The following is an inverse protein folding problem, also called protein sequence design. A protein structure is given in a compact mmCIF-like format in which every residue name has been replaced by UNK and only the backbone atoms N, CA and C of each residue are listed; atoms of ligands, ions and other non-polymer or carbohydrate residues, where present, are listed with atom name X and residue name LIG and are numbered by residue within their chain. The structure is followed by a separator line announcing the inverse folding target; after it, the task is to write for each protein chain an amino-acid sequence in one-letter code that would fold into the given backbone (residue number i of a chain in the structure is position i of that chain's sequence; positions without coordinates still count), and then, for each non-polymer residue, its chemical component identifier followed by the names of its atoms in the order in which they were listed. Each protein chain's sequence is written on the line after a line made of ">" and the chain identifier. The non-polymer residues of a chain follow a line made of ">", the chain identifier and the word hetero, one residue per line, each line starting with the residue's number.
data_IF_565689945008
#
_entry.id   IF_565689945008
#
_cell.length_a   1.000
_cell.length_b   1.000
_cell.length_c   1.000
_cell.angle_alpha   90.00
_cell.angle_beta   90.00
_cell.angle_gamma   90.00
#
_symmetry.space_group_name_H-M   'P 1'
#
loop_
_entity.id
_entity.type
_entity.pdbx_description
1 polymer ?
#
# COMPACT_ATOMS: atom_id res chain seq x y z
N UNK A 1 44.59 27.60 10.47
CA UNK A 1 43.44 27.14 10.39
C UNK A 1 42.14 27.30 9.10
N UNK A 2 42.00 28.28 8.31
CA UNK A 2 41.23 28.14 7.03
C UNK A 2 41.51 26.92 6.17
N UNK A 3 42.18 26.28 6.48
CA UNK A 3 42.08 24.26 5.74
C UNK A 3 41.78 23.83 6.20
N UNK A 4 41.69 23.11 7.68
CA UNK A 4 41.15 22.56 8.33
C UNK A 4 39.60 22.48 8.30
N UNK A 5 38.99 24.03 8.28
CA UNK A 5 37.73 24.24 7.97
C UNK A 5 37.03 23.56 6.75
N UNK A 6 37.85 23.96 5.32
CA UNK A 6 37.59 23.53 3.99
C UNK A 6 37.51 21.83 4.20
N UNK A 7 38.51 21.21 5.06
CA UNK A 7 38.30 20.33 4.74
C UNK A 7 37.59 19.26 5.99
N UNK A 8 36.88 19.73 6.71
CA UNK A 8 35.40 19.60 7.58
C UNK A 8 34.35 19.85 6.86
N UNK A 9 34.23 20.57 5.81
CA UNK A 9 33.40 21.21 4.66
C UNK A 9 33.03 20.15 4.11
N UNK A 10 34.09 19.40 3.55
CA UNK A 10 34.38 18.60 2.44
C UNK A 10 33.68 17.31 2.79
N UNK A 11 34.40 16.59 4.22
CA UNK A 11 33.76 15.63 5.09
C UNK A 11 32.31 15.41 4.97
N UNK A 12 31.47 17.04 5.13
CA UNK A 12 30.23 16.94 5.41
C UNK A 12 29.44 16.88 4.33
N UNK A 13 30.16 17.03 2.60
CA UNK A 13 29.62 16.91 1.42
C UNK A 13 29.70 15.71 0.90
N UNK A 14 30.25 14.61 2.17
CA UNK A 14 30.98 13.13 1.39
C UNK A 14 29.17 12.29 2.32
N UNK A 15 29.85 12.44 3.42
CA UNK A 15 29.04 12.03 4.32
C UNK A 15 27.12 12.47 4.30
N UNK A 16 26.76 13.20 3.60
CA UNK A 16 25.21 13.64 3.06
C UNK A 16 24.91 12.42 1.50
N UNK A 17 25.73 12.00 0.77
CA UNK A 17 26.14 12.03 -0.52
C UNK A 17 25.64 10.40 -0.50
N UNK A 18 25.64 9.64 0.73
CA UNK A 18 25.33 7.96 1.04
C UNK A 18 24.22 7.91 1.41
N UNK A 19 23.27 7.53 0.42
CA UNK A 19 21.94 7.14 0.63
C UNK A 19 22.01 6.27 -0.13
N UNK A 20 22.16 4.96 0.06
CA UNK A 20 22.00 3.64 -0.66
C UNK A 20 20.71 3.50 -0.29
N UNK A 21 19.56 4.07 -1.31
CA UNK A 21 18.69 3.43 -1.34
C UNK A 21 18.24 1.72 -1.32
N UNK A 22 18.31 1.10 -0.93
CA UNK A 22 17.91 -0.16 -0.71
C UNK A 22 16.18 0.05 -0.74
N UNK A 23 15.49 -0.62 -1.21
CA UNK A 23 13.52 -0.55 -1.23
C UNK A 23 13.45 -0.58 -2.34
N UNK A 24 11.69 -0.61 -2.15
CA UNK A 24 11.00 -0.19 -3.67
C UNK A 24 10.09 1.78 -3.47
N UNK A 25 10.15 2.14 -4.44
CA UNK A 25 9.75 3.10 -4.72
C UNK A 25 8.27 2.67 -5.24
N UNK A 26 7.36 2.93 -4.55
CA UNK A 26 5.88 2.96 -5.08
C UNK A 26 5.72 4.09 -5.85
N UNK A 27 4.99 3.96 -6.85
CA UNK A 27 4.41 5.21 -7.78
C UNK A 27 3.67 5.94 -7.58
N UNK A 28 2.98 7.36 -7.69
CA UNK A 28 2.11 7.92 -7.76
C UNK A 28 0.67 7.22 -8.46
N UNK A 29 -0.57 6.89 -7.72
CA UNK A 29 -1.12 7.68 -6.24
C UNK A 29 -0.96 6.67 -5.49
N UNK A 30 0.33 5.84 -5.06
CA UNK A 30 0.56 4.97 -4.19
C UNK A 30 -0.36 3.80 -4.05
N UNK A 31 -0.58 3.09 -2.99
CA UNK A 31 -1.43 1.80 -2.66
C UNK A 31 -2.51 2.43 -2.85
N UNK A 32 -3.97 1.76 -3.57
CA UNK A 32 -5.32 2.20 -3.95
C UNK A 32 -5.95 1.00 -3.12
N UNK A 33 -7.24 0.96 -2.67
CA UNK A 33 -8.32 0.25 -2.20
C UNK A 33 -9.39 0.60 -2.31
N UNK A 34 -10.06 -0.70 -3.45
CA UNK A 34 -11.98 -0.16 -3.99
C UNK A 34 -12.48 -1.79 -3.41
N UNK A 35 -13.59 -1.53 -2.52
CA UNK A 35 -14.66 -2.31 -2.63
C UNK A 35 -15.43 -2.73 -3.93
N UNK A 36 -14.98 -3.87 -3.73
CA UNK A 36 -15.54 -4.71 -4.83
C UNK A 36 -16.29 -6.05 -5.04
N UNK A 37 -18.15 -5.55 -4.17
CA UNK A 37 -19.05 -6.56 -4.16
C UNK A 37 -18.73 -6.90 -2.49
N UNK A 38 -18.19 -7.99 -2.78
CA UNK A 38 -17.89 -8.96 -1.17
C UNK A 38 -16.35 -9.05 -0.97
N UNK A 39 -15.60 -8.26 -1.72
CA UNK A 39 -14.08 -8.57 -1.65
C UNK A 39 -13.65 -6.92 -2.00
N UNK A 40 -12.23 -6.70 -1.39
CA UNK A 40 -11.55 -5.32 -1.56
C UNK A 40 -10.25 -5.87 -2.72
N UNK A 41 -10.32 -5.17 -3.92
CA UNK A 41 -8.81 -4.84 -4.39
C UNK A 41 -8.34 -3.94 -4.25
N UNK A 42 -6.70 -4.33 -4.03
CA UNK A 42 -5.60 -3.79 -3.32
C UNK A 42 -4.63 -3.33 -4.80
N UNK A 43 -4.36 -2.55 -5.07
CA UNK A 43 -3.91 -2.05 -6.36
C UNK A 43 -2.54 -1.37 -6.10
N UNK A 44 -0.98 -2.02 -6.27
CA UNK A 44 0.24 -0.57 -6.61
C UNK A 44 0.73 -1.09 -7.49
N UNK A 45 1.83 -0.12 -7.99
CA UNK A 45 3.23 -0.21 -8.95
C UNK A 45 4.34 0.17 -8.00
N UNK A 46 5.01 -0.11 -8.59
CA UNK A 46 6.64 0.11 -8.02
C UNK A 46 7.26 0.81 -9.27
N UNK A 47 8.40 1.76 -8.85
CA UNK A 47 9.04 2.70 -10.10
C UNK A 47 10.54 1.63 -9.77
N UNK A 48 10.56 1.19 -8.93
CA UNK A 48 12.20 0.93 -8.72
C UNK A 48 11.67 -0.12 -7.85
N UNK A 49 12.70 -1.45 -7.89
CA UNK A 49 12.68 -2.44 -6.53
C UNK A 49 14.13 -3.11 -6.57
N UNK A 50 14.75 -2.38 -5.67
CA UNK A 50 16.08 -2.72 -5.58
C UNK A 50 16.13 -3.07 -4.12
N UNK A 51 17.22 -4.46 -3.86
CA UNK A 51 17.15 -4.96 -3.27
C UNK A 51 16.19 -5.53 -2.11
N UNK A 52 14.49 -5.66 -2.55
CA UNK A 52 13.58 -6.02 -2.06
C UNK A 52 13.54 -7.91 -2.50
N UNK A 53 12.66 -7.81 -1.38
CA UNK A 53 12.74 -9.60 -1.19
C UNK A 53 11.19 -9.76 -1.25
N UNK A 54 10.10 -9.49 -0.80
CA UNK A 54 8.89 -9.37 -0.74
C UNK A 54 7.94 -8.25 -0.61
N UNK A 55 7.15 -8.42 -1.00
CA UNK A 55 6.16 -7.14 -0.32
C UNK A 55 4.44 -8.27 0.63
N UNK A 56 4.25 -7.11 1.57
CA UNK A 56 3.33 -7.61 3.10
C UNK A 56 2.20 -6.86 2.56
N UNK A 57 0.84 -7.33 2.22
CA UNK A 57 -0.05 -6.65 2.36
C UNK A 57 -0.56 -6.67 3.85
N UNK A 58 -0.36 -5.36 4.31
CA UNK A 58 -1.34 -5.36 5.96
C UNK A 58 -2.44 -4.79 5.78
N UNK A 59 -3.52 -4.96 6.73
CA UNK A 59 -4.74 -4.72 6.74
C UNK A 59 -4.88 -4.44 8.63
N UNK A 60 -5.68 -3.61 8.60
CA UNK A 60 -6.45 -3.31 10.20
C UNK A 60 -7.75 -2.63 10.15
N UNK A 61 -8.46 -2.80 10.83
CA UNK A 61 -9.60 -1.61 11.26
C UNK A 61 -9.54 -0.30 12.28
N UNK A 62 -10.05 -0.03 12.41
CA UNK A 62 -10.20 1.08 13.27
C UNK A 62 -9.82 0.84 14.64
N UNK A 63 -10.07 0.04 15.41
CA UNK A 63 -9.53 -0.99 16.70
C UNK A 63 -8.48 -1.57 17.00
N UNK A 64 -7.60 -1.79 15.55
CA UNK A 64 -6.47 -3.01 15.57
C UNK A 64 -5.42 -2.90 14.66
N UNK A 65 -4.68 -3.30 15.58
CA UNK A 65 -3.13 -3.24 14.84
C UNK A 65 -3.58 -3.64 13.27
N UNK A 66 -2.43 -3.13 12.39
CA UNK A 66 -1.75 -4.02 11.07
C UNK A 66 -1.90 -5.06 11.52
N UNK A 67 -2.51 -6.40 10.41
CA UNK A 67 -1.79 -7.47 10.28
C UNK A 67 -1.49 -7.66 8.67
N UNK A 68 -0.35 -8.56 8.51
CA UNK A 68 -0.19 -9.50 7.35
C UNK A 68 -1.21 -10.44 6.78
N UNK A 69 -1.76 -10.06 5.46
CA UNK A 69 -2.46 -11.10 5.38
C UNK A 69 -2.57 -11.70 4.06
N UNK A 70 -1.43 -11.05 3.53
CA UNK A 70 -0.89 -11.55 2.17
C UNK A 70 0.83 -11.02 1.77
N UNK A 71 1.62 -12.27 1.00
CA UNK A 71 2.63 -11.99 0.60
C UNK A 71 2.92 -12.18 -0.95
N UNK A 72 3.26 -10.99 -1.75
CA UNK A 72 3.45 -10.99 -2.89
C UNK A 72 4.98 -11.22 -3.33
N UNK A 73 5.74 -12.19 -4.17
CA UNK A 73 7.03 -11.70 -4.48
C UNK A 73 6.94 -10.83 -5.39
N UNK A 74 8.32 -10.19 -5.74
CA UNK A 74 8.93 -9.02 -6.83
C UNK A 74 8.73 -9.50 -8.42
N UNK A 75 7.35 -8.92 -9.03
CA UNK A 75 7.97 -9.32 -10.73
C UNK A 75 7.85 -8.52 -11.80
N UNK A 76 8.10 -8.71 -12.53
CA UNK A 76 8.72 -8.02 -13.58
C UNK A 76 8.06 -7.14 -13.99
N UNK A 77 6.65 -6.89 -14.46
CA UNK A 77 5.77 -5.88 -14.71
C UNK A 77 5.72 -4.39 -13.84
N UNK A 78 6.18 -4.79 -12.42
CA UNK A 78 6.48 -4.07 -11.12
C UNK A 78 4.73 -3.66 -10.78
N UNK A 79 3.92 -4.32 -11.23
CA UNK A 79 2.26 -4.34 -11.06
C UNK A 79 1.54 -4.75 -10.27
N UNK A 80 1.29 -4.80 -8.95
CA UNK A 80 0.18 -5.84 -8.10
C UNK A 80 -0.65 -5.76 -7.81
N UNK A 81 -1.45 -6.70 -8.02
CA UNK A 81 -2.65 -6.74 -7.82
C UNK A 81 -3.28 -7.95 -6.43
N UNK A 82 -3.81 -7.49 -5.59
CA UNK A 82 -4.32 -8.55 -4.42
C UNK A 82 -6.08 -8.01 -4.19
N UNK A 83 -7.02 -9.24 -4.11
CA UNK A 83 -8.09 -9.28 -4.02
C UNK A 83 -8.30 -9.89 -2.20
N UNK A 84 -8.70 -9.21 -1.27
CA UNK A 84 -9.18 -9.59 0.08
C UNK A 84 -10.56 -10.48 -0.23
N UNK A 85 -10.30 -11.19 0.00
CA UNK A 85 -12.10 -12.00 -0.11
C UNK A 85 -11.76 -11.97 1.82
N UNK A 86 -11.37 -12.13 2.76
CA UNK A 86 -11.39 -12.38 4.13
C UNK A 86 -11.68 -11.31 4.36
N UNK A 87 -12.05 -10.18 3.65
CA UNK A 87 -12.84 -8.68 4.09
C UNK A 87 -14.46 -9.06 4.66
N UNK A 88 -14.76 -9.51 6.02
CA UNK A 88 -16.28 -9.89 6.08
C UNK A 88 -16.60 -8.91 6.10
N UNK A 89 -17.82 -9.51 5.27
CA UNK A 89 -19.56 -8.42 5.23
C UNK A 89 -20.44 -7.62 6.64
N UNK A 90 -19.65 -7.40 7.05
CA UNK A 90 -19.89 -5.87 8.00
C UNK A 90 -19.69 -4.88 7.31
N UNK A 91 -20.76 -4.78 6.52
CA UNK A 91 -20.82 -4.10 6.22
C UNK A 91 -20.91 -2.31 6.55
N UNK A 92 -20.06 -1.46 6.25
CA UNK A 92 -20.13 -0.09 7.37
C UNK A 92 -18.49 0.16 8.13
N UNK A 93 -17.97 -1.47 7.84
CA UNK A 93 -16.58 -1.63 8.44
C UNK A 93 -15.84 -0.71 7.55
N UNK A 94 -14.97 -0.04 7.83
CA UNK A 94 -13.83 0.77 7.42
C UNK A 94 -12.70 -0.27 7.76
N UNK A 95 -12.00 -0.19 6.57
CA UNK A 95 -10.74 -1.64 6.16
C UNK A 95 -9.09 0.15 6.09
N UNK A 96 -8.44 -0.38 6.51
CA UNK A 96 -6.95 0.40 6.35
C UNK A 96 -6.03 -0.46 5.25
N UNK A 97 -5.70 -0.56 4.51
CA UNK A 97 -4.59 -1.32 4.02
C UNK A 97 -3.28 -0.43 3.79
N UNK A 98 -1.96 -1.23 3.76
CA UNK A 98 -1.23 -0.93 3.67
C UNK A 98 -0.08 -1.83 2.80
N UNK A 99 1.01 -1.47 1.88
CA UNK A 99 1.98 -2.19 1.59
C UNK A 99 3.68 -2.41 2.64
N UNK A 100 3.73 -3.33 3.20
CA UNK A 100 5.06 -3.10 4.08
C UNK A 100 6.08 -4.17 2.79
N UNK A 101 7.26 -3.11 2.54
CA UNK A 101 8.17 -3.90 1.55
C UNK A 101 9.08 -4.17 2.40
N UNK A 102 9.60 -5.49 2.29
CA UNK A 102 10.95 -6.06 2.96
C UNK A 102 12.24 -6.70 2.14
N UNK A 103 13.12 -5.79 2.83
CA UNK A 103 14.31 -6.14 2.07
C UNK A 103 14.89 -8.09 1.93
N UNK A 104 16.01 -7.81 1.25
CA UNK A 104 17.20 -9.03 1.87
C UNK A 104 18.01 -8.82 3.08
N UNK A 105 18.20 -8.09 3.09
CA UNK A 105 19.11 -7.45 4.41
C UNK A 105 17.71 -7.62 5.60
N UNK A 106 16.33 -7.62 6.08
CA UNK A 106 15.40 -7.69 6.69
C UNK A 106 15.12 -6.43 6.96
N UNK A 107 15.16 -5.09 6.13
CA UNK A 107 14.39 -3.66 6.60
C UNK A 107 13.22 -4.21 5.89
N UNK A 108 12.46 -3.06 6.61
CA UNK A 108 10.80 -2.72 6.33
C UNK A 108 10.62 -1.36 6.54
N UNK A 109 10.11 -1.15 5.19
CA UNK A 109 9.50 -0.08 4.88
C UNK A 109 7.97 0.04 4.52
N UNK A 110 7.34 1.14 4.85
CA UNK A 110 5.86 1.08 4.70
C UNK A 110 5.44 2.61 3.48
N UNK A 111 4.26 1.67 2.80
CA UNK A 111 3.41 2.49 1.93
C UNK A 111 2.69 3.59 2.49
N UNK A 112 1.87 4.43 1.71
CA UNK A 112 0.95 5.19 2.42
C UNK A 112 -0.18 4.39 2.40
N UNK A 113 -1.25 4.33 3.32
CA UNK A 113 -2.15 4.21 3.95
C UNK A 113 -3.51 4.15 2.65
N UNK A 114 -4.05 3.29 2.96
CA UNK A 114 -5.45 3.61 1.99
C UNK A 114 -6.61 2.73 2.18
N UNK A 115 -7.26 3.94 2.85
CA UNK A 115 -8.50 3.69 3.72
C UNK A 115 -9.64 3.43 2.55
N UNK A 116 -10.55 2.34 2.98
CA UNK A 116 -11.52 1.74 2.27
C UNK A 116 -12.66 1.90 3.11
N UNK A 117 -14.02 2.38 2.45
CA UNK A 117 -15.61 1.81 3.15
C UNK A 117 -15.71 0.63 2.61
N UNK A 118 -15.86 -0.55 3.07
CA UNK A 118 -16.53 -1.67 2.81
C UNK A 118 -17.85 -1.57 2.60
N UNK A 119 -18.86 -0.98 2.20
CA UNK A 119 -20.47 -1.22 1.58
C UNK A 119 -20.55 -2.16 0.91
N UNK A 120 -20.96 -3.18 1.13
CA UNK A 120 -22.21 -4.61 0.67
C UNK A 120 -23.14 -4.13 -0.47
N UNK A 121 -23.01 -2.58 -1.03
CA UNK A 121 -23.80 -2.05 -1.61
C UNK A 121 -23.41 -2.18 -3.21
N UNK A 122 -23.65 -3.23 -3.96
CA UNK A 122 -23.60 -3.22 -5.46
C UNK A 122 -24.68 -2.07 -5.96
N UNK A 123 -23.95 -1.40 -6.57
CA UNK A 123 -24.55 0.28 -6.96
C UNK A 123 -25.54 -0.57 -8.01
N UNK A 124 -25.89 -1.54 -8.88
CA UNK A 124 -26.85 -2.55 -9.24
C UNK A 124 -27.67 -2.62 -7.97
N UNK A 125 -27.86 -3.04 -6.71
CA UNK A 125 -28.99 -3.90 -6.49
C UNK A 125 -29.66 -2.39 -5.81
N UNK A 126 -28.96 -0.90 -5.77
CA UNK A 126 -29.88 0.27 -5.06
C UNK A 126 -30.53 0.22 -6.39
N UNK A 127 -30.11 0.17 -7.46
CA UNK A 127 -30.78 1.26 -8.69
C UNK A 127 -32.16 -0.10 -8.88
N UNK A 128 -32.14 -1.50 -9.00
CA UNK A 128 -33.08 -2.29 -8.99
C UNK A 128 -34.35 -1.70 -8.12
N UNK A 129 -33.79 -1.69 -7.31
CA UNK A 129 -35.17 -1.29 -5.99
C UNK A 129 -36.09 -0.04 -6.08
N UNK A 130 -34.86 1.26 -6.96
CA UNK A 130 -35.44 2.27 -7.24
C UNK A 130 -36.42 2.20 -8.16
N UNK A 131 -36.22 1.80 -9.09
CA UNK A 131 -36.85 1.25 -10.62
C UNK A 131 -38.12 0.72 -10.67
N UNK A 132 -37.74 -0.26 -9.65
CA UNK A 132 -39.16 -0.96 -9.27
C UNK A 132 -40.30 -0.20 -8.62
N UNK A 133 -39.90 0.73 -7.42
CA UNK A 133 -40.72 1.36 -7.21
C UNK A 133 -41.29 2.74 -8.22
N UNK A 134 -40.97 3.06 -8.94
CA UNK A 134 -41.74 3.48 -9.94
C UNK A 134 -42.67 3.58 -10.88
N UNK A 135 -43.49 1.83 -11.11
CA UNK A 135 -43.84 1.50 -11.80
C UNK A 135 -45.24 1.24 -10.82
N UNK A 136 -45.45 1.77 -9.88
CA UNK A 136 -46.55 1.31 -9.07
C UNK A 136 -47.76 2.42 -8.83
#
# INVERSE_FOLDING_TARGET
>A
MKLFKIYYILILLIISSISLNAGATIAEPGVTARSSGENVHITWQTLTENNVKHFVIERRTKDSSFLGIAVLLPESDKYYEFIDETAYKTAGTIYVYRVAIVDNDGSISHSNEAPVLHDNISSVKKTWGSIKALFR
#
